data_IF_646291307806
#
_entry.id   IF_646291307806
#
_cell.length_a   1.000
_cell.length_b   1.000
_cell.length_c   1.000
_cell.angle_alpha   90.00
_cell.angle_beta   90.00
_cell.angle_gamma   90.00
#
_symmetry.space_group_name_H-M   'P 1'
#
loop_
_entity.id
_entity.type
_entity.pdbx_description
1 polymer ?
#
# COMPACT_ATOMS: atom_id res chain seq x y z
N UNK A 1 42.15 -7.26 -22.80
CA UNK A 1 40.78 -7.44 -23.19
C UNK A 1 39.47 -7.61 -22.90
N UNK A 2 38.97 -6.90 -22.71
CA UNK A 2 37.99 -6.45 -21.60
C UNK A 2 36.31 -6.91 -21.56
N UNK A 3 36.45 -7.95 -21.70
CA UNK A 3 35.08 -9.11 -21.92
C UNK A 3 33.97 -8.78 -20.92
N UNK A 4 32.53 -8.30 -21.38
CA UNK A 4 31.73 -8.04 -20.54
C UNK A 4 31.70 -7.40 -19.35
N UNK A 5 31.74 -5.75 -20.15
CA UNK A 5 30.77 -4.38 -19.73
C UNK A 5 29.28 -5.65 -19.06
N UNK A 6 28.63 -5.90 -18.01
CA UNK A 6 27.26 -6.14 -18.17
C UNK A 6 26.72 -4.86 -18.33
N UNK A 7 26.10 -4.50 -18.99
CA UNK A 7 24.96 -3.18 -18.88
C UNK A 7 24.08 -3.46 -17.71
N UNK A 8 24.04 -3.54 -16.11
CA UNK A 8 23.33 -3.89 -15.58
C UNK A 8 22.01 -2.94 -15.23
N UNK A 9 21.21 -3.93 -16.24
CA UNK A 9 19.94 -3.86 -15.99
C UNK A 9 19.01 -3.09 -14.29
N UNK A 10 18.93 -1.95 -14.79
CA UNK A 10 18.62 -1.16 -13.84
C UNK A 10 17.05 -1.43 -13.48
N UNK A 11 16.51 -2.26 -12.54
CA UNK A 11 15.63 -3.23 -12.41
C UNK A 11 14.04 -1.77 -12.34
N UNK A 12 14.53 -0.26 -11.72
CA UNK A 12 13.53 0.74 -11.90
C UNK A 12 13.54 1.34 -13.17
N UNK A 13 13.98 0.37 -14.04
CA UNK A 13 13.72 1.27 -15.58
C UNK A 13 12.67 0.27 -15.87
N UNK A 14 11.84 -0.87 -15.24
CA UNK A 14 10.73 -1.42 -15.54
C UNK A 14 9.23 -1.20 -15.02
N UNK A 15 9.55 -0.47 -13.48
CA UNK A 15 8.53 -0.03 -13.02
C UNK A 15 7.92 1.23 -13.96
N UNK A 16 6.72 1.02 -13.97
CA UNK A 16 5.25 1.58 -14.77
C UNK A 16 3.73 2.14 -13.96
N UNK A 17 3.25 2.55 -14.51
CA UNK A 17 1.89 2.92 -14.09
C UNK A 17 1.34 1.24 -14.61
N UNK A 18 0.26 1.26 -13.51
CA UNK A 18 -0.26 -0.59 -13.75
C UNK A 18 -1.49 0.54 -14.67
N UNK A 19 -1.39 -1.07 -15.50
CA UNK A 19 -2.42 -0.90 -16.78
C UNK A 19 -3.87 -1.05 -15.79
N UNK A 20 -4.78 -1.09 -16.96
CA UNK A 20 -6.08 -1.06 -17.02
C UNK A 20 -6.87 -2.35 -15.98
N UNK A 21 -7.76 -2.30 -14.80
CA UNK A 21 -8.19 -1.11 -14.49
C UNK A 21 -7.42 -0.40 -13.15
N UNK A 22 -6.90 -0.03 -13.26
CA UNK A 22 -6.13 0.41 -11.63
C UNK A 22 -5.10 1.85 -12.11
N UNK A 23 -5.48 2.18 -12.82
CA UNK A 23 -5.16 3.69 -13.74
C UNK A 23 -5.96 4.78 -12.60
N UNK A 24 -5.81 4.94 -11.91
CA UNK A 24 -6.37 6.22 -11.22
C UNK A 24 -5.51 6.19 -10.22
N UNK A 25 -4.78 7.40 -9.90
CA UNK A 25 -4.01 7.29 -8.55
C UNK A 25 -4.37 8.43 -8.27
N UNK A 26 -4.21 8.54 -6.88
CA UNK A 26 -4.14 9.28 -6.09
C UNK A 26 -2.81 9.12 -4.83
N UNK A 27 -2.70 10.58 -4.65
CA UNK A 27 -0.93 10.56 -3.62
C UNK A 27 -2.00 11.17 -2.32
N UNK A 28 -1.48 10.68 -1.28
CA UNK A 28 -2.19 11.07 0.00
C UNK A 28 -0.61 11.25 0.74
N UNK A 29 -0.74 12.58 0.98
CA UNK A 29 0.76 12.93 1.88
C UNK A 29 0.81 12.63 3.15
N UNK A 30 1.58 12.17 4.13
CA UNK A 30 1.99 12.44 5.28
C UNK A 30 3.63 12.36 5.80
N UNK A 31 4.19 12.58 6.64
CA UNK A 31 5.19 11.97 7.38
C UNK A 31 5.00 11.18 8.61
N UNK A 32 5.84 10.11 8.73
CA UNK A 32 6.62 9.12 9.59
C UNK A 32 5.17 8.18 10.28
N UNK A 33 4.63 7.72 8.83
CA UNK A 33 3.69 6.65 9.30
C UNK A 33 4.31 5.68 9.12
N UNK A 34 3.46 5.22 10.57
CA UNK A 34 4.10 3.76 11.50
C UNK A 34 2.59 2.42 11.09
N UNK A 35 1.73 2.96 11.12
CA UNK A 35 0.15 2.52 10.59
C UNK A 35 -0.63 2.82 9.92
N UNK A 36 -0.87 1.94 9.08
CA UNK A 36 -1.93 2.31 7.80
C UNK A 36 -3.00 1.37 7.86
N UNK A 37 -4.11 1.44 6.76
CA UNK A 37 -4.77 0.43 6.51
C UNK A 37 -6.49 0.91 5.82
N UNK A 38 -7.08 0.61 5.95
CA UNK A 38 -8.31 0.45 5.27
C UNK A 38 -10.02 0.59 6.42
N UNK A 39 -10.52 1.68 6.63
CA UNK A 39 -11.52 1.78 7.19
C UNK A 39 -12.68 0.75 6.52
N UNK A 40 -13.91 0.50 7.50
CA UNK A 40 -14.64 -0.63 7.08
C UNK A 40 -15.39 0.13 5.65
N UNK A 41 -15.64 1.88 5.39
CA UNK A 41 -16.34 1.85 4.26
C UNK A 41 -14.97 2.31 3.07
N UNK A 42 -13.79 1.67 3.24
CA UNK A 42 -13.13 2.09 2.32
C UNK A 42 -12.18 3.33 2.26
N UNK A 43 -12.20 3.89 3.72
CA UNK A 43 -10.97 5.15 3.42
C UNK A 43 -9.87 4.59 4.25
N UNK A 44 -8.99 5.63 3.87
CA UNK A 44 -7.21 5.09 3.85
C UNK A 44 -6.98 5.83 5.35
N UNK A 45 -6.85 4.81 6.25
CA UNK A 45 -6.32 5.14 7.44
C UNK A 45 -4.62 4.98 7.72
N UNK A 46 -4.13 6.34 7.75
CA UNK A 46 -2.48 6.79 8.36
C UNK A 46 -2.66 7.07 9.86
N UNK A 47 -1.66 6.82 10.68
CA UNK A 47 -1.45 6.86 11.74
C UNK A 47 0.05 7.44 11.93
N UNK A 48 0.73 8.69 12.45
CA UNK A 48 1.77 8.51 12.56
C UNK A 48 2.41 9.19 13.77
N UNK A 49 3.21 9.57 14.27
CA UNK A 49 2.97 9.67 16.04
C UNK A 49 2.85 11.17 16.32
N UNK A 50 2.25 11.90 15.52
CA UNK A 50 1.64 13.43 15.80
C UNK A 50 -0.15 12.69 15.48
N UNK A 51 -0.58 11.79 15.55
CA UNK A 51 -2.00 11.21 15.76
C UNK A 51 -2.19 10.53 14.21
N UNK A 52 -3.65 10.63 13.79
CA UNK A 52 -4.01 9.83 12.77
C UNK A 52 -4.74 10.59 11.76
N UNK A 53 -5.38 9.81 10.59
CA UNK A 53 -5.97 11.02 9.88
C UNK A 53 -6.83 9.56 8.75
N UNK A 54 -8.00 9.55 7.94
CA UNK A 54 -8.71 8.91 7.28
C UNK A 54 -8.84 9.93 6.35
N UNK A 55 -8.79 9.80 5.06
CA UNK A 55 -8.55 10.09 4.01
C UNK A 55 -9.75 9.26 2.78
N UNK A 56 -10.47 9.89 2.09
CA UNK A 56 -11.01 9.56 0.58
C UNK A 56 -9.83 9.11 -0.20
N UNK A 57 -10.28 7.88 -1.04
CA UNK A 57 -9.37 7.07 -1.54
C UNK A 57 -9.20 7.42 -3.22
N UNK A 58 -10.47 8.27 -3.59
CA UNK A 58 -10.58 8.76 -4.77
C UNK A 58 -10.23 10.05 -5.05
N UNK A 59 -10.80 11.33 -4.14
CA UNK A 59 -10.69 12.22 -4.11
C UNK A 59 -8.87 12.80 -3.35
N UNK A 60 -8.33 11.95 -2.37
CA UNK A 60 -7.54 12.47 -1.26
C UNK A 60 -7.89 13.13 -0.32
N UNK A 61 -9.26 13.64 -0.20
CA UNK A 61 -9.55 14.66 0.57
C UNK A 61 -9.59 14.16 1.89
N UNK A 62 -8.91 14.32 3.42
CA UNK A 62 -8.46 14.37 4.48
C UNK A 62 -10.39 14.49 5.17
N UNK A 63 -10.58 13.57 5.59
CA UNK A 63 -12.12 13.68 5.94
C UNK A 63 -12.07 13.77 7.94
N UNK A 64 -11.04 13.24 8.63
CA UNK A 64 -10.74 12.69 9.75
C UNK A 64 -9.33 13.51 9.90
N UNK A 65 -9.39 14.33 11.03
CA UNK A 65 -8.05 14.65 11.41
C UNK A 65 -7.91 14.78 13.20
N UNK A 66 -7.36 13.58 13.66
CA UNK A 66 -6.63 13.76 15.00
C UNK A 66 -6.13 13.62 15.17
N UNK A 67 -5.26 15.09 16.27
CA UNK A 67 -3.87 15.43 16.44
C UNK A 67 -3.80 14.45 17.83
N UNK A 68 -3.18 14.01 18.31
CA UNK A 68 -3.04 13.00 19.33
C UNK A 68 -2.08 13.88 20.41
N UNK A 69 -2.60 14.89 20.95
CA UNK A 69 -2.70 16.26 21.84
C UNK A 69 -2.03 15.58 22.99
N UNK A 70 -2.74 14.20 23.91
CA UNK A 70 -2.38 13.99 24.59
C UNK A 70 -1.76 12.33 25.15
N UNK A 71 -1.58 12.23 23.69
CA UNK A 71 -0.66 10.79 23.79
C UNK A 71 -1.45 9.87 23.75
N UNK A 72 -2.80 9.56 24.03
CA UNK A 72 -3.86 8.58 23.80
C UNK A 72 -3.92 7.68 22.95
N UNK A 73 -3.51 7.90 21.28
CA UNK A 73 -4.07 7.39 20.16
C UNK A 73 -3.34 5.66 19.87
N UNK A 74 -1.92 5.71 20.78
CA UNK A 74 -1.33 4.39 21.00
C UNK A 74 -2.32 3.36 21.75
N UNK A 75 -3.03 4.00 22.90
CA UNK A 75 -4.13 3.33 23.81
C UNK A 75 -5.24 2.45 22.88
N UNK A 76 -5.20 3.16 21.83
CA UNK A 76 -6.13 2.68 20.76
C UNK A 76 -6.01 1.32 20.07
N UNK A 77 -4.91 1.02 20.36
CA UNK A 77 -4.83 -0.43 19.61
C UNK A 77 -5.22 -1.68 19.98
N UNK A 78 -5.18 -2.64 19.59
CA UNK A 78 -5.38 -3.86 20.44
C UNK A 78 -4.22 -4.38 20.62
N UNK A 79 -4.42 -5.30 22.01
CA UNK A 79 -3.15 -5.59 22.67
C UNK A 79 -2.17 -6.41 21.68
N UNK A 80 -2.51 -7.42 20.75
CA UNK A 80 -1.75 -7.52 19.73
C UNK A 80 -1.52 -6.76 18.61
N UNK A 81 -1.18 -5.36 18.59
CA UNK A 81 -1.47 -3.97 17.70
C UNK A 81 -1.84 -4.60 15.98
N UNK A 82 -2.90 -5.20 15.91
CA UNK A 82 -3.18 -5.99 14.53
C UNK A 82 -4.44 -4.97 14.40
N UNK A 83 -4.95 -4.44 15.57
CA UNK A 83 -6.73 -3.65 15.41
C UNK A 83 -6.26 -2.48 15.94
N UNK A 84 -6.91 -1.30 15.59
CA UNK A 84 -7.00 0.10 15.66
C UNK A 84 -8.49 0.57 16.01
N UNK A 85 -8.95 0.97 17.01
CA UNK A 85 -10.40 2.30 17.04
C UNK A 85 -10.46 3.31 16.88
N UNK A 86 -11.35 3.41 15.82
CA UNK A 86 -11.43 5.18 15.48
C UNK A 86 -12.59 5.43 16.18
N UNK A 87 -12.56 6.30 16.96
CA UNK A 87 -13.53 6.65 17.51
C UNK A 87 -14.97 7.38 16.83
N UNK A 88 -14.05 8.31 15.82
CA UNK A 88 -15.10 9.58 15.03
C UNK A 88 -15.69 8.65 14.21
N UNK A 89 -15.53 7.34 13.82
CA UNK A 89 -16.39 6.30 12.77
C UNK A 89 -16.91 5.09 13.81
N UNK A 90 -16.92 5.19 14.83
CA UNK A 90 -17.04 4.06 16.05
C UNK A 90 -16.57 2.54 15.41
N UNK A 91 -15.80 2.52 14.92
CA UNK A 91 -15.10 1.37 13.80
C UNK A 91 -13.23 0.77 14.96
N UNK A 92 -13.57 -0.20 14.77
CA UNK A 92 -12.38 -1.12 14.96
C UNK A 92 -11.71 -1.87 13.71
N UNK A 93 -10.77 -1.21 13.35
CA UNK A 93 -10.12 -1.94 12.02
C UNK A 93 -8.90 -2.46 11.81
N UNK A 94 -8.46 -2.95 11.22
CA UNK A 94 -7.47 -4.07 10.44
C UNK A 94 -6.48 -3.12 10.56
N UNK A 95 -4.89 -3.47 10.86
CA UNK A 95 -3.80 -1.93 10.44
C UNK A 95 -2.91 -2.88 9.93
N UNK A 96 -1.64 -2.49 9.26
CA UNK A 96 -0.90 -2.85 9.05
C UNK A 96 0.78 -2.17 9.44
N UNK A 97 1.88 -2.55 10.29
CA UNK A 97 3.10 -2.18 10.06
C UNK A 97 3.40 -1.44 11.37
N UNK A 98 3.00 -1.94 12.31
CA UNK A 98 3.11 -0.96 13.63
C UNK A 98 3.98 -2.39 14.17
N UNK A 99 3.50 -3.57 14.42
CA UNK A 99 3.79 -4.65 15.22
C UNK A 99 3.19 -6.33 14.19
N UNK A 100 2.81 -5.84 13.06
CA UNK A 100 1.73 -7.48 12.27
C UNK A 100 0.91 -6.76 11.56
N UNK A 101 0.35 -7.46 10.93
CA UNK A 101 -0.70 -7.21 10.04
C UNK A 101 0.12 -7.51 8.21
N UNK A 102 -0.81 -7.61 7.59
CA UNK A 102 -0.57 -7.43 6.22
C UNK A 102 -1.44 -7.52 5.66
N UNK A 103 -1.43 -6.79 4.42
CA UNK A 103 -2.55 -6.17 3.71
C UNK A 103 -3.49 -7.44 3.10
N UNK A 104 -4.76 -7.15 2.31
CA UNK A 104 -5.56 -8.37 1.67
C UNK A 104 -4.67 -8.07 0.26
N UNK A 105 -4.05 -8.87 0.22
CA UNK A 105 -2.83 -9.27 -1.12
C UNK A 105 -4.25 -9.91 -2.90
N UNK A 106 -4.93 -10.34 -2.08
CA UNK A 106 -6.02 -10.61 -3.26
C UNK A 106 -6.97 -9.91 -3.17
N UNK A 107 -8.10 -9.80 -4.72
CA UNK A 107 -9.28 -9.44 -4.59
C UNK A 107 -10.08 -11.05 -5.24
N UNK A 108 -11.26 -11.32 -5.52
CA UNK A 108 -12.35 -12.19 -5.50
C UNK A 108 -12.54 -12.29 -7.45
N UNK A 109 -12.01 -11.37 -7.71
CA UNK A 109 -11.40 -11.71 -9.20
C UNK A 109 -10.16 -11.31 -9.86
N UNK A 110 -8.98 -12.22 -8.65
CA UNK A 110 -7.92 -12.86 -9.36
C UNK A 110 -6.79 -11.62 -9.15
N UNK A 111 -7.37 -10.53 -9.06
CA UNK A 111 -5.76 -9.53 -8.93
C UNK A 111 -5.47 -9.95 -7.48
N UNK A 112 -3.45 -9.69 -7.49
CA UNK A 112 -2.68 -10.52 -6.37
C UNK A 112 -1.89 -9.31 -6.79
N UNK A 113 -1.47 -8.84 -5.48
CA UNK A 113 -0.31 -7.99 -5.47
C UNK A 113 0.48 -8.89 -4.58
N UNK A 114 1.63 -8.70 -5.03
CA UNK A 114 3.16 -9.08 -4.64
C UNK A 114 3.85 -7.80 -4.51
N UNK A 115 5.21 -8.50 -3.55
CA UNK A 115 6.38 -7.29 -3.50
C UNK A 115 7.26 -8.25 -3.83
N UNK A 116 8.77 -8.26 -5.09
CA UNK A 116 9.34 -8.40 -5.46
C UNK A 116 10.69 -7.53 -4.62
N UNK A 117 11.71 -8.01 -4.22
CA UNK A 117 12.69 -7.47 -3.32
C UNK A 117 13.85 -8.22 -3.86
N UNK A 118 14.28 -7.14 -5.21
CA UNK A 118 16.13 -7.48 -5.96
C UNK A 118 17.39 -7.31 -5.15
N UNK A 119 17.21 -6.60 -3.78
CA UNK A 119 18.04 -6.49 -3.05
C UNK A 119 17.81 -6.24 -1.52
N UNK A 120 18.69 -6.45 -0.22
CA UNK A 120 18.36 -5.75 1.28
C UNK A 120 18.18 -4.75 0.84
N UNK A 121 16.71 -4.66 1.57
CA UNK A 121 16.37 -3.24 1.76
C UNK A 121 15.49 -2.13 0.54
N UNK A 122 15.45 -3.13 -1.03
CA UNK A 122 14.43 -2.75 -1.78
C UNK A 122 13.30 -3.34 -2.12
N UNK A 123 12.68 -2.94 -2.11
CA UNK A 123 10.88 -3.09 -1.94
C UNK A 123 9.90 -3.05 -2.91
N UNK A 124 9.45 -3.04 -4.16
CA UNK A 124 8.77 -3.00 -5.43
C UNK A 124 7.93 -3.71 -5.57
N UNK A 125 6.31 -3.31 -4.76
CA UNK A 125 5.59 -3.72 -5.40
C UNK A 125 4.93 -4.06 -6.96
N UNK A 126 4.12 -5.26 -7.25
CA UNK A 126 3.67 -5.81 -8.35
C UNK A 126 2.49 -6.15 -7.93
N UNK A 127 1.38 -5.83 -9.44
CA UNK A 127 -0.01 -6.34 -9.67
C UNK A 127 -0.04 -7.33 -10.99
N UNK A 128 -0.94 -8.30 -10.79
CA UNK A 128 -1.54 -8.55 -12.10
C UNK A 128 -2.93 -9.35 -11.70
N UNK A 129 -3.45 -9.81 -13.12
CA UNK A 129 -4.54 -10.87 -12.94
C UNK A 129 -4.29 -12.59 -12.59
N UNK A 130 -3.88 -12.97 -12.04
CA UNK A 130 -3.60 -14.26 -11.81
C UNK A 130 -4.38 -15.59 -12.81
N UNK A 131 -5.98 -15.11 -13.15
CA UNK A 131 -6.70 -15.95 -14.09
C UNK A 131 -6.16 -16.07 -15.40
N UNK A 132 -5.48 -15.64 -15.72
CA UNK A 132 -5.00 -15.33 -17.13
C UNK A 132 -3.94 -16.17 -17.50
N UNK A 133 -2.57 -16.47 -15.93
CA UNK A 133 -1.78 -16.94 -15.87
C UNK A 133 -1.53 -18.86 -15.46
N UNK A 134 -1.73 -19.47 -15.98
CA UNK A 134 -1.24 -21.12 -16.49
C UNK A 134 -0.23 -21.28 -16.33
N UNK A 135 0.89 -20.38 -16.08
CA UNK A 135 2.31 -20.85 -16.22
C UNK A 135 2.91 -19.65 -15.71
N UNK A 136 4.56 -20.73 -15.09
CA UNK A 136 5.11 -19.68 -13.97
C UNK A 136 5.83 -18.05 -14.97
N UNK A 137 5.74 -18.50 -16.64
CA UNK A 137 6.63 -17.61 -17.70
C UNK A 137 5.60 -16.76 -18.27
N UNK A 138 4.21 -17.10 -17.54
CA UNK A 138 2.85 -16.21 -18.06
C UNK A 138 2.72 -15.78 -17.04
N UNK A 139 2.85 -15.68 -15.57
CA UNK A 139 2.61 -15.06 -14.32
C UNK A 139 3.99 -13.61 -14.71
N UNK A 140 5.08 -13.77 -14.96
CA UNK A 140 6.15 -13.00 -15.11
C UNK A 140 6.08 -12.18 -16.04
N UNK A 141 5.31 -12.61 -17.01
CA UNK A 141 5.42 -11.47 -18.04
C UNK A 141 3.74 -10.66 -17.85
N UNK A 142 2.88 -10.63 -17.11
CA UNK A 142 2.10 -10.18 -17.05
C UNK A 142 1.95 -9.32 -15.51
N UNK A 143 2.97 -9.56 -14.70
CA UNK A 143 3.35 -9.12 -13.30
C UNK A 143 3.82 -7.61 -13.81
N UNK A 144 3.32 -6.30 -13.55
CA UNK A 144 3.33 -5.21 -13.19
C UNK A 144 4.37 -4.50 -12.43
N UNK A 145 5.36 -4.56 -12.24
CA UNK A 145 5.79 -3.42 -11.34
C UNK A 145 5.52 -2.40 -11.28
N UNK A 146 5.15 -1.51 -10.39
CA UNK A 146 4.76 -0.49 -9.48
C UNK A 146 5.89 0.81 -9.76
N UNK A 147 5.48 2.21 -10.63
CA UNK A 147 6.11 3.05 -10.52
C UNK A 147 5.42 4.11 -9.17
N UNK A 148 6.30 4.43 -8.20
CA UNK A 148 6.14 5.17 -6.86
C UNK A 148 6.58 6.72 -7.54
N UNK A 149 5.56 7.85 -7.02
CA UNK A 149 5.74 9.36 -7.55
C UNK A 149 6.40 10.03 -5.80
N UNK A 150 5.83 9.42 -5.03
CA UNK A 150 6.48 9.73 -4.09
C UNK A 150 6.56 9.28 -2.92
N UNK A 151 6.69 8.00 -2.40
CA UNK A 151 7.16 6.56 -1.73
C UNK A 151 8.32 6.33 -1.87
N UNK A 152 9.16 5.93 -1.10
CA UNK A 152 10.56 5.42 -1.34
C UNK A 152 10.83 4.00 -1.72
N UNK A 153 11.23 2.77 -2.21
CA UNK A 153 11.04 1.44 -2.58
C UNK A 153 11.51 1.02 -1.16
N UNK A 154 10.91 1.47 -0.36
CA UNK A 154 11.61 0.64 1.19
C UNK A 154 10.44 0.69 2.27
N UNK A 155 10.29 -0.80 2.86
CA UNK A 155 9.78 -1.02 3.70
C UNK A 155 8.29 -0.88 4.31
N UNK A 156 7.68 -1.04 2.67
CA UNK A 156 6.18 -0.59 1.86
C UNK A 156 5.39 -1.54 2.85
N UNK A 157 4.08 -1.23 2.93
CA UNK A 157 2.83 -2.14 3.30
C UNK A 157 1.76 -1.84 1.84
N UNK A 158 1.18 -2.77 1.44
CA UNK A 158 0.28 -2.74 0.80
C UNK A 158 -0.63 -3.65 0.99
N UNK A 159 -1.98 -3.30 0.30
CA UNK A 159 -3.44 -4.25 0.36
C UNK A 159 -4.56 -3.38 -0.46
N UNK A 160 -5.43 -4.57 -0.92
CA UNK A 160 -6.67 -4.47 -1.68
C UNK A 160 -7.43 -3.19 0.15
N UNK A 161 -8.18 -2.64 -0.61
CA UNK A 161 -9.42 -1.99 0.67
C UNK A 161 -10.47 -3.11 0.44
N UNK A 162 -11.64 -2.93 1.57
CA UNK A 162 -12.31 -3.96 1.79
C UNK A 162 -13.82 -4.23 1.07
N UNK A 163 -13.74 -3.30 -0.55
CA UNK A 163 -14.47 -3.64 -1.31
C UNK A 163 -13.70 -3.92 -2.75
N UNK A 164 -12.49 -4.18 -2.62
CA UNK A 164 -11.80 -4.76 -4.06
C UNK A 164 -11.72 -3.74 -4.72
N UNK A 165 -12.16 -2.37 -4.64
CA UNK A 165 -11.84 -1.20 -5.67
C UNK A 165 -10.63 0.08 -6.07
N UNK A 166 -10.06 -0.53 -4.62
CA UNK A 166 -9.05 0.32 -4.54
C UNK A 166 -7.50 -0.69 -3.97
N UNK A 167 -6.70 -0.42 -4.27
CA UNK A 167 -5.28 -0.79 -3.29
C UNK A 167 -4.37 0.28 -3.24
N UNK A 168 -4.05 -0.25 -1.59
CA UNK A 168 -2.96 1.41 -1.26
C UNK A 168 -1.69 0.37 -1.08
N UNK A 169 -0.96 1.01 -1.50
CA UNK A 169 1.07 1.62 -1.25
C UNK A 169 0.84 2.46 -0.21
N UNK A 170 1.74 2.07 0.65
CA UNK A 170 1.89 2.26 2.14
C UNK A 170 3.17 2.78 2.45
N UNK A 171 4.14 4.00 2.94
CA UNK A 171 5.49 4.39 3.40
C UNK A 171 4.86 5.39 3.90
N UNK A 172 6.59 5.51 4.88
CA UNK A 172 6.71 6.89 5.55
C UNK A 172 6.16 8.24 5.69
N UNK A 173 6.30 8.27 4.39
CA UNK A 173 5.93 9.74 3.44
C UNK A 173 4.32 9.88 3.07
N UNK A 174 3.45 8.49 3.06
CA UNK A 174 1.98 8.82 3.18
C UNK A 174 1.56 7.49 2.19
N UNK A 175 0.35 7.45 1.24
CA UNK A 175 -0.02 6.66 0.56
C UNK A 175 0.12 6.55 -0.95
N UNK A 176 0.40 6.10 -1.81
CA UNK A 176 -0.17 6.42 -2.88
C UNK A 176 -1.49 4.94 -3.46
N UNK A 177 -2.83 5.39 -4.01
CA UNK A 177 -3.47 4.76 -4.24
C UNK A 177 -3.93 5.04 -5.62
N UNK A 178 -4.74 3.25 -5.56
CA UNK A 178 -5.16 2.92 -7.21
C UNK A 178 -5.93 2.61 -7.00
N UNK A 179 -6.87 2.98 -7.79
CA UNK A 179 -8.43 2.46 -8.17
C UNK A 179 -8.98 2.12 -9.57
N UNK A 180 -10.35 1.13 -9.63
CA UNK A 180 -10.37 0.54 -10.31
C UNK A 180 -12.01 1.11 -10.44
N UNK A 181 -12.79 1.15 -12.00
CA UNK A 181 -13.87 1.59 -11.86
C UNK A 181 -14.92 0.61 -11.21
#
# INVERSE_FOLDING_TARGET
MRFFKSDKVNLFDFVKEPSMPWQNRIIIPAAGIIASGWTHDNKVFLLSSDGYSVSDPITGQRKIRNYDEDNSVMKKFSKDNLEFTIDELEQTIKVFGLRGGDGNHCTTDFWDLTSFSPSLYEQIIGIQNIKTSNTQSEYWKEFELISLKRLEYYNLKFGFSPNEKHFGIFGSAGAEIFSRD
#
